data_IF_133876440575
#
_entry.id   IF_133876440575
#
_cell.length_a   1.000
_cell.length_b   1.000
_cell.length_c   1.000
_cell.angle_alpha   90.00
_cell.angle_beta   90.00
_cell.angle_gamma   90.00
#
_symmetry.space_group_name_H-M   'P 1'
#
loop_
_entity.id
_entity.type
_entity.pdbx_description
1 polymer ?
#
# COMPACT_ATOMS: atom_id res chain seq x y z
N UNK A 1 -21.85 -4.54 -30.95
CA UNK A 1 -22.62 -4.75 -29.99
C UNK A 1 -21.30 -4.68 -28.51
N UNK A 2 -21.62 -3.42 -27.29
CA UNK A 2 -20.58 -3.21 -26.50
C UNK A 2 -21.21 -4.17 -25.46
N UNK A 3 -19.99 -4.92 -25.12
CA UNK A 3 -20.48 -5.92 -23.63
C UNK A 3 -20.54 -4.80 -22.44
N UNK A 4 -21.78 -4.59 -22.08
CA UNK A 4 -21.93 -3.92 -20.70
C UNK A 4 -21.90 -4.91 -19.34
N UNK A 5 -20.08 -4.35 -19.46
CA UNK A 5 -19.53 -4.89 -18.33
C UNK A 5 -19.70 -3.89 -16.96
N UNK A 6 -20.64 -4.72 -16.42
CA UNK A 6 -20.57 -4.10 -14.83
C UNK A 6 -19.53 -3.61 -14.12
N UNK A 7 -19.49 -2.82 -13.95
CA UNK A 7 -18.45 -1.98 -12.87
C UNK A 7 -17.79 -2.55 -12.19
N UNK A 8 -16.89 -3.01 -11.89
CA UNK A 8 -15.95 -3.99 -10.70
C UNK A 8 -16.22 -3.86 -9.59
N UNK A 9 -17.18 -4.30 -8.86
CA UNK A 9 -17.95 -3.93 -7.09
C UNK A 9 -16.56 -3.19 -6.20
N UNK A 10 -15.18 -3.81 -7.05
CA UNK A 10 -14.16 -3.12 -6.04
C UNK A 10 -13.37 -1.83 -6.54
N UNK A 11 -13.76 -1.47 -7.77
CA UNK A 11 -13.12 -0.35 -8.37
C UNK A 11 -13.45 1.41 -7.52
N UNK A 12 -12.27 2.11 -7.04
CA UNK A 12 -12.52 2.96 -6.42
C UNK A 12 -12.38 4.10 -7.28
N UNK A 13 -11.55 3.96 -7.98
CA UNK A 13 -11.47 5.30 -9.14
C UNK A 13 -11.28 5.12 -10.41
N UNK A 14 -11.53 5.59 -11.34
CA UNK A 14 -10.96 5.67 -12.68
C UNK A 14 -10.67 6.63 -13.47
N UNK A 15 -9.72 6.60 -14.77
CA UNK A 15 -9.94 8.11 -15.63
C UNK A 15 -9.67 6.84 -16.58
N UNK A 16 -10.26 7.62 -17.72
CA UNK A 16 -10.77 6.81 -19.17
C UNK A 16 -10.58 7.47 -20.15
N UNK A 17 -10.01 7.39 -21.44
CA UNK A 17 -10.31 7.79 -22.79
C UNK A 17 -10.18 6.54 -23.13
N UNK A 18 -10.40 6.98 -24.99
CA UNK A 18 -10.50 6.08 -26.22
C UNK A 18 -9.55 4.83 -26.28
N UNK A 19 -8.37 5.53 -25.53
CA UNK A 19 -7.00 4.84 -25.96
C UNK A 19 -6.50 3.88 -24.52
N UNK A 20 -6.70 4.90 -23.05
CA UNK A 20 -6.05 4.28 -22.15
C UNK A 20 -7.12 4.22 -20.88
N UNK A 21 -6.75 3.59 -20.24
CA UNK A 21 -7.60 3.39 -18.82
C UNK A 21 -6.63 3.56 -17.86
N UNK A 22 -6.90 4.19 -16.45
CA UNK A 22 -6.20 3.74 -15.36
C UNK A 22 -7.36 3.61 -14.29
N UNK A 23 -7.08 2.99 -13.31
CA UNK A 23 -8.17 2.11 -12.68
C UNK A 23 -7.57 2.05 -10.69
N UNK A 24 -7.96 2.27 -10.22
CA UNK A 24 -7.72 2.15 -8.80
C UNK A 24 -8.96 1.21 -8.20
N UNK A 25 -8.66 -0.32 -7.65
CA UNK A 25 -9.25 -0.88 -7.20
C UNK A 25 -9.04 -1.68 -5.54
N UNK A 26 -9.69 -1.89 -4.69
CA UNK A 26 -10.05 -2.55 -3.26
C UNK A 26 -9.46 -3.72 -3.57
N UNK A 27 -8.17 -3.76 -2.92
CA UNK A 27 -7.63 -4.99 -2.07
C UNK A 27 -6.82 -5.23 -0.76
N UNK A 28 -7.82 -4.09 0.22
CA UNK A 28 -7.67 -3.93 1.13
C UNK A 28 -8.26 -5.22 2.16
N UNK A 29 -7.50 -5.08 3.37
CA UNK A 29 -7.35 -6.60 4.22
C UNK A 29 -7.42 -5.88 5.74
N UNK A 30 -8.70 -5.96 6.55
CA UNK A 30 -8.31 -6.17 7.89
C UNK A 30 -6.88 -7.21 8.41
N UNK A 31 -6.78 -6.77 9.30
CA UNK A 31 -5.35 -7.79 10.14
C UNK A 31 -6.34 -8.83 10.38
N UNK A 32 -5.16 -9.74 10.67
CA UNK A 32 -6.12 -11.77 10.83
C UNK A 32 -5.86 -11.49 12.19
N UNK A 33 -6.89 -11.33 12.52
CA UNK A 33 -7.32 -11.43 14.36
C UNK A 33 -7.25 -12.90 14.91
N UNK A 34 -7.17 -13.79 14.42
CA UNK A 34 -6.48 -15.06 14.85
C UNK A 34 -5.08 -15.57 14.53
N UNK A 35 -4.26 -14.52 14.21
CA UNK A 35 -2.87 -14.34 14.47
C UNK A 35 -2.46 -14.56 15.88
N UNK A 36 -1.22 -14.72 16.13
CA UNK A 36 -0.22 -15.06 16.85
C UNK A 36 -0.63 -13.60 17.97
N UNK A 37 -1.38 -14.32 19.11
CA UNK A 37 -1.64 -13.27 20.40
C UNK A 37 -0.38 -12.32 21.03
N UNK A 38 0.79 -12.97 20.65
CA UNK A 38 1.96 -12.44 20.93
C UNK A 38 2.04 -11.32 20.49
N UNK A 39 1.58 -11.32 18.97
CA UNK A 39 2.47 -10.07 17.94
C UNK A 39 1.17 -8.87 18.15
N UNK A 40 0.95 -7.76 18.43
CA UNK A 40 0.00 -7.25 18.60
C UNK A 40 0.77 -6.33 16.78
N UNK A 41 -0.56 -6.46 16.32
CA UNK A 41 -0.36 -5.42 14.49
C UNK A 41 -0.22 -4.45 14.72
N UNK A 42 1.06 -3.69 14.07
CA UNK A 42 1.40 -2.88 14.12
C UNK A 42 0.86 -2.06 13.17
N UNK A 43 -0.53 -2.29 12.31
CA UNK A 43 -1.09 -1.58 11.38
C UNK A 43 -2.64 -1.79 11.77
N UNK A 44 -3.56 -1.01 11.07
CA UNK A 44 -4.40 -1.44 10.76
C UNK A 44 -5.04 -2.59 9.85
N UNK A 45 -3.98 -2.44 8.64
CA UNK A 45 -4.25 -2.97 7.82
C UNK A 45 -3.28 -4.68 7.70
N UNK A 46 -3.96 -5.28 7.03
CA UNK A 46 -3.00 -6.53 6.97
C UNK A 46 -1.91 -6.31 6.00
N UNK A 47 -0.27 -7.34 6.38
CA UNK A 47 0.26 -7.21 5.70
C UNK A 47 0.45 -7.39 4.09
N UNK A 48 -0.89 -7.89 3.49
CA UNK A 48 -0.90 -8.01 2.25
C UNK A 48 -1.90 -6.92 1.69
N UNK A 49 -2.74 -5.87 2.37
CA UNK A 49 -3.53 -5.02 1.99
C UNK A 49 -2.83 -4.02 0.92
N UNK A 50 -3.87 -3.93 -0.01
CA UNK A 50 -3.39 -3.12 -1.40
C UNK A 50 -4.50 -2.27 -2.05
N UNK A 51 -3.97 -1.32 -2.95
CA UNK A 51 -4.75 -0.72 -3.48
C UNK A 51 -4.09 -0.93 -4.71
N UNK A 52 -5.00 -2.20 -5.55
CA UNK A 52 -4.23 -2.41 -7.16
C UNK A 52 -4.64 -1.60 -8.11
N UNK A 53 -3.67 -0.85 -8.95
CA UNK A 53 -3.66 -0.42 -9.93
C UNK A 53 -3.62 -1.33 -11.25
N UNK A 54 -4.60 -0.17 -11.64
CA UNK A 54 -4.53 -1.01 -13.60
C UNK A 54 -4.72 -0.46 -14.64
N UNK A 55 -3.33 -0.23 -15.38
CA UNK A 55 -3.26 0.59 -16.58
C UNK A 55 -3.45 -0.68 -17.46
N UNK A 56 -4.78 0.19 -18.56
CA UNK A 56 -4.80 -0.85 -20.27
C UNK A 56 -4.99 0.07 -20.79
N UNK A 57 -3.88 -0.45 -21.67
CA UNK A 57 -3.55 0.00 -23.37
C UNK A 57 -4.96 -0.36 -24.36
N UNK A 58 -5.88 0.19 -24.87
CA UNK A 58 -6.99 -0.24 -25.81
C UNK A 58 -6.48 0.23 -27.31
N UNK A 59 -5.13 0.27 -27.57
CA UNK A 59 -4.93 0.87 -29.04
C UNK A 59 -3.93 -0.64 -29.17
N UNK A 60 -3.54 -1.51 -28.54
CA UNK A 60 -3.14 -2.70 -29.23
C UNK A 60 -4.10 -3.91 -29.70
N UNK A 61 -3.83 -4.75 -30.40
CA UNK A 61 -4.25 -5.77 -30.46
C UNK A 61 -3.75 -7.49 -30.61
N UNK A 62 -4.22 -7.91 -29.19
CA UNK A 62 -5.66 -7.60 -28.22
C UNK A 62 -4.90 -6.52 -27.45
N UNK A 63 -5.82 -6.09 -26.76
CA UNK A 63 -5.75 -4.88 -25.60
C UNK A 63 -4.41 -5.46 -24.37
N UNK A 64 -3.71 -4.60 -23.92
CA UNK A 64 -2.90 -4.52 -23.29
C UNK A 64 -3.11 -4.08 -21.64
N UNK A 65 -3.10 -5.15 -20.54
CA UNK A 65 -3.27 -4.36 -19.11
C UNK A 65 -2.12 -4.93 -18.37
N UNK A 66 -1.96 -3.84 -17.31
CA UNK A 66 -0.78 -4.31 -16.23
C UNK A 66 -1.36 -3.71 -14.79
N UNK A 67 -1.35 -4.52 -14.31
CA UNK A 67 -1.29 -4.43 -13.03
C UNK A 67 -0.32 -3.92 -12.20
N UNK A 68 -0.82 -3.17 -10.80
CA UNK A 68 0.23 -3.26 -9.81
C UNK A 68 -0.44 -2.72 -8.49
N UNK A 69 0.37 -3.26 -7.37
CA UNK A 69 -0.39 -3.23 -6.02
C UNK A 69 0.62 -2.08 -5.08
N UNK A 70 0.07 -1.15 -4.54
CA UNK A 70 0.80 -0.02 -3.54
C UNK A 70 0.40 -0.51 -2.66
N UNK A 71 0.87 -0.02 -1.44
CA UNK A 71 0.57 0.13 -0.31
C UNK A 71 -0.40 1.15 0.51
N UNK A 72 -1.61 1.05 1.13
CA UNK A 72 -1.79 2.37 1.47
C UNK A 72 -0.77 3.39 2.13
N UNK A 73 0.11 3.23 2.48
CA UNK A 73 0.82 4.68 3.23
C UNK A 73 1.60 5.11 1.83
N UNK A 74 1.62 4.06 0.44
CA UNK A 74 2.41 4.80 -0.67
C UNK A 74 1.54 5.62 -1.38
N UNK A 75 0.25 4.76 -1.18
CA UNK A 75 -0.65 6.02 -1.84
C UNK A 75 -0.80 7.34 -1.15
N UNK A 76 -1.16 7.34 0.29
CA UNK A 76 -1.02 8.56 1.27
C UNK A 76 0.13 9.59 0.55
N UNK A 77 1.46 9.15 0.86
CA UNK A 77 2.80 9.80 0.33
C UNK A 77 2.48 10.52 -1.27
N UNK A 78 2.04 9.31 -1.79
CA UNK A 78 2.26 9.85 -3.46
C UNK A 78 1.11 10.99 -3.81
N UNK A 79 -0.01 11.08 -2.93
CA UNK A 79 -0.99 12.34 -2.89
C UNK A 79 -0.53 13.13 -2.61
N UNK A 80 -0.07 13.39 -1.38
CA UNK A 80 1.01 14.48 -0.36
C UNK A 80 1.66 15.44 -1.19
N UNK A 81 2.58 14.41 -2.05
CA UNK A 81 3.36 14.78 -3.17
C UNK A 81 3.02 15.23 -4.29
N UNK A 82 1.91 14.68 -4.66
CA UNK A 82 1.13 15.28 -5.99
C UNK A 82 0.90 16.54 -5.70
N UNK A 83 -0.48 16.84 -4.68
CA UNK A 83 -0.38 18.23 -4.19
C UNK A 83 0.15 19.15 -4.34
N UNK A 84 1.24 19.00 -3.53
CA UNK A 84 2.50 20.11 -3.43
C UNK A 84 3.37 20.48 -4.48
N UNK A 85 3.11 19.38 -5.93
CA UNK A 85 4.02 19.46 -7.12
C UNK A 85 3.16 20.47 -7.79
N UNK A 86 1.21 19.98 -7.75
CA UNK A 86 1.14 21.01 -8.80
C UNK A 86 0.92 21.96 -9.02
N UNK A 87 1.50 23.12 -7.41
CA UNK A 87 1.49 24.13 -7.38
C UNK A 87 2.97 24.50 -7.50
N UNK A 88 3.83 23.80 -8.07
CA UNK A 88 4.78 24.77 -8.42
C UNK A 88 5.23 24.02 -9.99
N UNK A 89 6.24 24.17 -10.49
CA UNK A 89 7.10 23.99 -11.99
C UNK A 89 8.52 22.89 -11.65
N UNK A 90 8.59 22.23 -10.62
CA UNK A 90 9.63 21.46 -10.21
C UNK A 90 9.27 19.70 -11.26
N UNK A 91 10.09 19.73 -12.09
CA UNK A 91 10.15 17.93 -12.14
C UNK A 91 10.25 16.83 -11.10
N UNK A 92 9.26 15.71 -11.62
CA UNK A 92 9.14 14.59 -10.31
C UNK A 92 9.56 13.29 -10.83
N UNK A 93 9.92 12.37 -10.37
CA UNK A 93 10.32 10.80 -10.64
C UNK A 93 10.64 10.43 -9.59
N UNK A 94 9.34 9.39 -9.49
CA UNK A 94 9.35 8.35 -8.69
C UNK A 94 9.08 6.83 -9.24
N UNK A 95 9.31 5.70 -8.29
CA UNK A 95 9.37 4.50 -8.80
C UNK A 95 9.30 3.67 -8.35
N UNK A 96 9.06 2.33 -7.83
CA UNK A 96 8.80 1.38 -6.77
C UNK A 96 8.75 0.24 -7.58
N UNK A 97 9.74 -1.07 -7.51
CA UNK A 97 9.80 -2.18 -7.73
C UNK A 97 9.56 -3.42 -7.21
N UNK A 98 8.94 -4.48 -7.68
CA UNK A 98 8.22 -5.39 -7.12
C UNK A 98 9.65 -6.89 -8.15
N UNK A 99 10.29 -7.44 -7.27
CA UNK A 99 10.93 -8.73 -7.84
C UNK A 99 10.10 -9.69 -7.13
N UNK A 100 9.86 -10.59 -7.59
CA UNK A 100 9.50 -12.39 -7.50
C UNK A 100 10.15 -12.85 -7.54
N UNK A 101 12.04 -12.80 -8.05
CA UNK A 101 12.89 -13.88 -7.93
C UNK A 101 12.94 -15.14 -6.85
N UNK A 102 12.56 -14.20 -5.40
CA UNK A 102 12.21 -14.72 -4.19
C UNK A 102 11.79 -16.11 -4.21
N UNK A 103 10.60 -16.26 -4.92
CA UNK A 103 9.71 -16.89 -5.33
C UNK A 103 9.70 -18.54 -6.55
N UNK A 104 10.69 -17.78 -6.89
CA UNK A 104 11.45 -18.96 -8.09
C UNK A 104 10.73 -18.20 -9.61
N UNK A 105 10.49 -17.10 -9.77
CA UNK A 105 9.65 -16.39 -11.03
C UNK A 105 10.75 -15.13 -10.72
N UNK A 106 11.29 -15.26 -12.70
CA UNK A 106 12.53 -13.93 -12.66
C UNK A 106 11.48 -12.87 -13.02
N UNK A 107 10.13 -13.01 -12.71
CA UNK A 107 9.68 -11.92 -13.19
C UNK A 107 9.56 -10.79 -11.83
N UNK A 108 9.35 -9.35 -12.78
CA UNK A 108 10.09 -7.54 -12.48
C UNK A 108 8.64 -6.93 -12.70
N UNK A 109 8.10 -6.54 -12.01
CA UNK A 109 7.30 -5.27 -12.12
C UNK A 109 7.67 -4.00 -11.53
N UNK A 110 7.89 -2.78 -12.40
CA UNK A 110 8.02 -1.16 -12.15
C UNK A 110 6.76 -0.54 -12.39
N UNK A 111 6.20 0.26 -11.48
CA UNK A 111 5.38 1.46 -11.30
C UNK A 111 6.08 2.46 -11.26
N UNK A 112 6.10 3.34 -11.93
CA UNK A 112 6.82 4.95 -12.14
C UNK A 112 5.15 5.86 -12.74
N UNK A 113 5.81 7.44 -11.42
CA UNK A 113 4.88 8.12 -11.91
C UNK A 113 5.91 9.39 -12.55
N UNK A 114 6.14 9.85 -12.76
CA UNK A 114 6.81 11.34 -13.63
C UNK A 114 5.96 12.41 -14.01
N UNK A 115 6.59 14.07 -13.88
CA UNK A 115 6.05 14.75 -14.03
C UNK A 115 6.97 16.04 -14.36
N UNK A 116 7.06 16.21 -15.50
CA UNK A 116 7.81 16.88 -16.88
C UNK A 116 6.39 18.71 -17.07
N UNK A 117 6.50 19.82 -16.15
CA UNK A 117 5.59 20.33 -16.39
C UNK A 117 5.91 21.39 -17.52
N UNK A 118 7.03 21.36 -17.88
CA UNK A 118 7.51 22.15 -19.16
C UNK A 118 8.17 21.30 -19.94
N UNK A 119 7.59 21.59 -20.96
CA UNK A 119 8.21 20.89 -22.17
C UNK A 119 8.73 22.20 -23.90
N UNK A 120 9.87 21.76 -24.17
CA UNK A 120 10.33 23.12 -24.80
C UNK A 120 9.78 24.08 -24.73
N UNK A 121 10.30 24.60 -23.45
CA UNK A 121 9.73 26.02 -22.86
C UNK A 121 8.68 26.41 -22.58
N UNK A 122 7.51 25.51 -23.25
CA UNK A 122 5.99 25.02 -22.83
C UNK A 122 5.46 24.88 -22.20
N UNK A 123 4.27 25.09 -21.61
CA UNK A 123 3.62 24.58 -20.70
C UNK A 123 2.77 23.25 -20.70
N UNK A 124 3.58 22.19 -20.35
CA UNK A 124 2.52 20.69 -20.59
C UNK A 124 1.27 20.53 -20.76
N UNK A 125 0.81 20.47 -20.99
CA UNK A 125 -0.86 20.16 -21.24
C UNK A 125 -1.35 18.93 -20.39
N UNK A 126 -0.47 17.66 -20.21
CA UNK A 126 -0.11 16.33 -19.77
C UNK A 126 0.68 16.51 -18.88
N UNK A 127 1.07 16.72 -18.14
CA UNK A 127 2.09 16.91 -17.34
C UNK A 127 2.72 15.46 -16.77
N UNK A 128 1.71 14.75 -15.97
CA UNK A 128 1.93 13.73 -15.48
C UNK A 128 2.14 12.40 -16.34
N UNK A 129 2.61 11.52 -16.31
CA UNK A 129 3.21 10.08 -16.73
C UNK A 129 3.20 9.05 -15.61
N UNK A 130 2.04 8.32 -15.25
CA UNK A 130 2.00 6.93 -14.65
C UNK A 130 2.34 6.05 -15.53
N UNK A 131 2.98 4.98 -15.44
CA UNK A 131 3.43 3.97 -16.18
C UNK A 131 3.78 2.21 -15.35
N UNK A 132 3.17 1.22 -15.62
CA UNK A 132 3.59 -0.01 -14.96
C UNK A 132 4.39 -0.69 -16.25
N UNK A 133 5.32 -1.09 -15.90
CA UNK A 133 6.36 -2.24 -16.92
C UNK A 133 6.46 -3.43 -16.18
N UNK A 134 6.30 -4.68 -16.73
CA UNK A 134 6.61 -5.84 -16.41
C UNK A 134 7.71 -6.61 -17.32
N UNK A 135 8.34 -7.42 -17.01
CA UNK A 135 9.66 -8.03 -17.55
C UNK A 135 10.00 -8.82 -16.29
N UNK A 136 10.98 -9.51 -16.78
CA UNK A 136 11.87 -10.20 -16.19
C UNK A 136 13.45 -9.53 -15.68
N UNK A 137 14.22 -10.24 -14.59
CA UNK A 137 15.17 -10.33 -14.51
C UNK A 137 16.80 -10.69 -15.21
N UNK A 138 17.03 -10.48 -15.49
CA UNK A 138 18.86 -11.37 -16.38
C UNK A 138 19.68 -10.59 -15.64
N UNK A 139 20.86 -10.96 -15.34
CA UNK A 139 21.90 -10.71 -14.86
C UNK A 139 21.77 -9.38 -13.87
N UNK A 140 20.40 -9.71 -13.20
CA UNK A 140 20.86 -8.19 -11.88
C UNK A 140 20.25 -7.26 -12.65
N UNK A 141 19.69 -7.59 -14.38
CA UNK A 141 19.37 -6.13 -15.15
C UNK A 141 18.08 -6.20 -15.06
N UNK A 142 16.63 -5.30 -15.20
CA UNK A 142 15.68 -5.26 -15.55
C UNK A 142 15.54 -5.27 -17.31
N UNK A 143 14.46 -5.96 -17.64
CA UNK A 143 14.08 -6.24 -19.17
C UNK A 143 12.94 -5.68 -19.31
N UNK A 144 12.59 -4.59 -19.62
CA UNK A 144 11.09 -4.89 -19.63
C UNK A 144 10.60 -5.60 -21.07
N UNK A 145 9.25 -6.23 -21.15
CA UNK A 145 8.75 -6.78 -21.83
C UNK A 145 7.56 -6.53 -22.47
N UNK A 146 6.96 -5.41 -21.23
CA UNK A 146 5.48 -5.10 -22.00
C UNK A 146 5.49 -3.26 -21.19
N UNK A 147 5.24 -2.25 -21.59
CA UNK A 147 5.34 -0.83 -20.36
C UNK A 147 3.70 -0.74 -21.11
N UNK A 148 2.89 -0.18 -20.15
CA UNK A 148 1.50 0.69 -20.26
C UNK A 148 1.43 1.96 -19.81
N UNK A 149 1.49 2.98 -20.37
CA UNK A 149 1.71 4.19 -19.98
C UNK A 149 -0.04 4.84 -20.36
N UNK A 150 0.12 5.94 -19.31
CA UNK A 150 -1.28 7.23 -19.23
C UNK A 150 -0.54 8.45 -18.81
N UNK A 151 -1.05 9.69 -19.66
CA UNK A 151 -0.88 10.49 -19.19
C UNK A 151 -1.84 11.32 -18.69
N UNK A 152 -1.55 12.29 -17.70
CA UNK A 152 -2.59 12.97 -16.85
C UNK A 152 -2.39 14.61 -16.90
N UNK A 153 -3.53 14.92 -16.99
CA UNK A 153 -3.15 16.08 -16.24
C UNK A 153 -3.43 17.15 -14.74
N UNK A 154 -2.80 18.00 -14.02
CA UNK A 154 -2.83 18.20 -12.60
C UNK A 154 -4.12 17.87 -12.00
N UNK A 155 -5.16 18.36 -12.44
CA UNK A 155 -6.08 18.14 -12.07
C UNK A 155 -7.00 16.59 -12.00
N UNK A 156 -6.52 15.60 -13.21
CA UNK A 156 -7.37 14.57 -13.14
C UNK A 156 -6.21 13.47 -12.29
N UNK A 157 -4.97 13.81 -12.12
CA UNK A 157 -4.01 12.95 -11.34
C UNK A 157 -4.34 13.53 -9.67
N UNK A 158 -4.73 14.83 -8.87
CA UNK A 158 -5.29 15.01 -8.28
C UNK A 158 -6.12 14.51 -7.62
N UNK A 159 -7.72 14.58 -8.62
CA UNK A 159 -8.81 13.63 -8.39
C UNK A 159 -8.50 12.32 -7.92
N UNK A 160 -7.86 11.74 -8.87
CA UNK A 160 -7.46 10.23 -8.48
C UNK A 160 -7.19 9.83 -7.41
N UNK A 161 -6.27 10.40 -7.16
CA UNK A 161 -5.10 10.04 -5.91
C UNK A 161 -6.47 10.54 -4.35
N UNK A 162 -7.06 11.42 -4.45
CA UNK A 162 -7.83 12.27 -3.46
C UNK A 162 -9.48 11.26 -3.32
N UNK A 163 -9.78 10.45 -4.81
CA UNK A 163 -10.85 9.64 -4.50
C UNK A 163 -10.15 8.66 -3.56
N UNK A 164 -9.34 7.65 -4.02
CA UNK A 164 -8.36 6.89 -3.29
C UNK A 164 -8.53 7.18 -1.85
N UNK A 165 -7.71 7.95 -1.34
CA UNK A 165 -7.41 8.71 -0.40
C UNK A 165 -8.50 8.68 0.60
N UNK A 166 -10.04 9.31 0.17
CA UNK A 166 -11.08 9.58 0.41
C UNK A 166 -11.61 8.15 0.96
N UNK A 167 -11.35 6.83 0.34
CA UNK A 167 -12.06 5.64 0.36
C UNK A 167 -11.27 4.83 1.73
N UNK A 168 -9.30 5.28 1.35
CA UNK A 168 -9.01 4.47 2.37
C UNK A 168 -9.45 5.31 3.95
N UNK A 169 -9.83 6.57 4.28
CA UNK A 169 -9.95 6.41 5.17
C UNK A 169 -11.36 6.23 5.50
N UNK A 170 -12.50 6.70 4.43
CA UNK A 170 -13.43 5.25 4.99
C UNK A 170 -13.33 4.38 5.62
N UNK A 171 -12.86 3.38 4.56
CA UNK A 171 -12.09 2.18 5.17
C UNK A 171 -11.46 1.61 6.52
N UNK A 172 -10.74 2.87 7.06
CA UNK A 172 -10.32 2.52 8.25
C UNK A 172 -11.10 3.18 8.86
N UNK A 173 -11.50 3.76 8.86
CA UNK A 173 -12.72 4.50 9.65
C UNK A 173 -13.53 3.13 10.24
N UNK A 174 -14.29 2.41 9.57
CA UNK A 174 -15.37 1.14 9.46
C UNK A 174 -14.50 0.19 10.32
N UNK A 175 -13.10 -0.25 9.76
CA UNK A 175 -12.83 -1.50 10.02
C UNK A 175 -11.58 -0.91 11.52
N UNK A 176 -11.08 0.35 11.27
CA UNK A 176 -9.88 0.48 12.14
C UNK A 176 -10.74 0.14 13.82
N UNK A 177 -11.78 1.21 13.96
CA UNK A 177 -12.83 1.62 15.21
C UNK A 177 -13.04 0.02 16.06
N UNK A 178 -13.47 -0.64 15.34
CA UNK A 178 -13.82 -1.76 15.48
C UNK A 178 -12.57 -2.43 16.11
N UNK A 179 -11.25 -2.76 15.26
CA UNK A 179 -10.49 -3.40 15.85
C UNK A 179 -9.50 -2.70 16.92
N UNK A 180 -9.31 -1.45 16.89
CA UNK A 180 -8.52 -0.43 18.16
C UNK A 180 -9.38 -1.16 19.14
N UNK A 181 -11.02 -1.38 19.55
CA UNK A 181 -11.47 -1.38 20.23
C UNK A 181 -11.70 -3.02 20.89
N UNK A 182 -11.98 -3.75 20.04
CA UNK A 182 -11.77 -5.36 20.40
C UNK A 182 -10.94 -5.70 20.76
N UNK A 183 -9.95 -5.28 19.82
CA UNK A 183 -8.28 -6.11 19.93
C UNK A 183 -7.28 -5.54 20.51
N UNK A 184 -7.14 -4.03 20.27
CA UNK A 184 -5.62 -3.71 20.85
C UNK A 184 -5.55 -2.77 22.25
N UNK A 185 -7.35 -2.41 22.41
CA UNK A 185 -7.41 -2.11 24.06
C UNK A 185 -7.47 -3.08 24.93
N UNK A 186 -7.71 -4.63 24.38
CA UNK A 186 -7.66 -5.33 25.75
C UNK A 186 -6.52 -6.04 25.64
N UNK A 187 -5.79 -6.50 24.55
CA UNK A 187 -4.33 -6.93 24.45
C UNK A 187 -3.51 -5.71 25.37
N UNK A 188 -3.49 -4.54 25.18
CA UNK A 188 -2.77 -3.58 26.11
C UNK A 188 -3.48 -3.59 27.68
N UNK A 189 -4.48 -3.75 27.90
CA UNK A 189 -5.13 -3.97 29.24
C UNK A 189 -4.09 -5.34 29.25
N UNK A 190 -4.37 -6.39 28.90
CA UNK A 190 -3.87 -7.54 29.47
C UNK A 190 -2.07 -7.79 29.55
N UNK A 191 -1.53 -6.87 28.52
CA UNK A 191 0.03 -6.66 29.02
C UNK A 191 0.83 -5.80 30.24
N UNK A 192 -0.67 -4.84 30.39
CA UNK A 192 -0.66 -4.03 31.93
C UNK A 192 -0.40 -4.93 32.89
N UNK A 193 -1.36 -5.97 32.82
CA UNK A 193 -1.49 -6.17 34.32
C UNK A 193 -0.40 -7.73 34.39
N UNK A 194 0.01 -8.09 33.36
CA UNK A 194 1.38 -8.76 33.24
C UNK A 194 2.69 -8.33 33.73
N UNK A 195 2.70 -7.27 33.48
CA UNK A 195 3.77 -5.71 33.92
C UNK A 195 3.51 -6.05 35.39
N UNK A 196 2.70 -5.83 36.22
CA UNK A 196 2.01 -5.25 37.52
C UNK A 196 2.12 -6.61 37.91
N UNK A 197 1.56 -7.58 37.72
CA UNK A 197 2.28 -8.86 38.13
C UNK A 197 3.44 -9.36 38.54
N UNK A 198 4.71 -9.32 37.29
CA UNK A 198 5.94 -9.57 37.82
C UNK A 198 6.44 -8.46 38.27
N UNK A 199 6.21 -7.27 38.46
CA UNK A 199 6.91 -6.20 39.42
C UNK A 199 6.61 -6.45 40.63
N UNK A 200 4.91 -7.07 40.80
CA UNK A 200 4.62 -7.25 42.34
C UNK A 200 5.49 -8.58 43.02
N UNK A 201 5.52 -9.78 42.04
CA UNK A 201 6.40 -10.91 42.47
C UNK A 201 7.59 -10.16 42.77
N UNK A 202 8.54 -9.60 41.88
CA UNK A 202 9.60 -9.18 42.31
C UNK A 202 9.85 -8.24 43.46
N UNK A 203 8.84 -7.52 44.01
CA UNK A 203 8.89 -6.90 45.14
C UNK A 203 8.62 -7.40 46.45
N UNK A 204 7.80 -8.50 46.59
CA UNK A 204 7.91 -9.75 47.60
C UNK A 204 9.39 -9.92 47.82
N UNK A 205 9.44 -10.34 49.34
CA UNK A 205 10.82 -10.52 49.96
C UNK A 205 10.51 -11.79 50.05
N UNK A 206 11.88 -12.64 49.86
CA UNK A 206 11.86 -14.17 49.63
C UNK A 206 10.98 -14.79 51.00
N UNK A 207 9.99 -15.77 50.16
CA UNK A 207 9.06 -16.48 51.87
C UNK A 207 10.35 -17.05 52.58
N UNK A 208 10.36 -17.36 53.83
CA UNK A 208 11.32 -17.55 54.77
C UNK A 208 11.33 -18.97 54.86
N UNK A 209 10.76 -19.93 53.82
CA UNK A 209 11.36 -21.39 53.71
C UNK A 209 12.28 -21.62 52.28
N UNK A 210 12.97 -20.74 52.01
CA UNK A 210 14.01 -20.80 51.20
C UNK A 210 15.24 -21.07 52.27
N UNK A 211 15.46 -20.90 53.70
CA UNK A 211 16.60 -20.62 54.32
C UNK A 211 16.84 -22.02 54.53
N UNK A 212 17.71 -23.20 53.37
CA UNK A 212 18.08 -24.26 54.01
C UNK A 212 19.07 -23.98 55.36
N UNK A 213 18.80 -24.38 56.47
CA UNK A 213 19.90 -24.60 57.07
C UNK A 213 21.06 -25.18 57.28
N UNK A 214 22.11 -24.86 56.44
CA UNK A 214 22.91 -25.54 57.04
C UNK A 214 23.45 -25.97 58.08
N UNK A 215 23.23 -27.25 58.86
CA UNK A 215 23.63 -28.23 60.20
C UNK A 215 25.39 -28.14 59.49
N UNK A 216 26.17 -27.15 60.22
CA UNK A 216 27.71 -27.71 60.22
C UNK A 216 27.91 -28.75 61.46
N UNK A 217 27.80 -29.89 61.26
CA UNK A 217 28.92 -31.16 62.22
C UNK A 217 30.23 -30.87 62.03
#
# INVERSE_FOLDING_TARGET
>A
MGKNTKPDVSQIAFITNQKTLIAACDYLQPPDLNGDPDKCPASLHARYSRIKLILTDFERNPSVFLTYNLDPSEIRLLHEKIGMLTMTERNFDWSTTKDFSSFGNNRVEVFRITRMPMRNNQKAKYPWAISIRAGTSENGKFKAEQEVRKFLSDDEIQKFFIDIVAYLNVWEMTHGAPFIRNVIEPYKAERRKGIQEKSRKAAEPPTSDDFEIYDFD
#
